data_IF_368264052417
#
_entry.id   IF_368264052417
#
_cell.length_a   1.000
_cell.length_b   1.000
_cell.length_c   1.000
_cell.angle_alpha   90.00
_cell.angle_beta   90.00
_cell.angle_gamma   90.00
#
_symmetry.space_group_name_H-M   'P 1'
#
loop_
_entity.id
_entity.type
_entity.pdbx_description
1 polymer ?
#
# COMPACT_ATOMS: atom_id res chain seq x y z
N UNK A 1 30.12 18.69 -26.99
CA UNK A 1 29.31 17.31 -26.74
C UNK A 1 27.60 18.11 -26.59
N UNK A 2 26.81 18.46 -27.27
CA UNK A 2 25.32 18.18 -27.01
C UNK A 2 24.85 16.80 -25.97
N UNK A 3 25.72 16.75 -24.32
CA UNK A 3 25.47 16.02 -23.58
C UNK A 3 24.87 15.98 -22.39
N UNK A 4 25.25 17.17 -21.68
CA UNK A 4 24.91 17.86 -20.42
C UNK A 4 23.86 18.74 -19.76
N UNK A 5 23.00 18.73 -20.65
CA UNK A 5 21.57 19.55 -20.47
C UNK A 5 20.41 18.65 -19.89
N UNK A 6 20.47 17.72 -20.03
CA UNK A 6 19.52 16.91 -19.12
C UNK A 6 20.16 16.62 -17.51
N UNK A 7 21.08 16.84 -17.03
CA UNK A 7 21.85 16.87 -15.95
C UNK A 7 20.82 17.88 -15.37
N UNK A 8 21.03 19.60 -15.71
CA UNK A 8 20.50 20.66 -15.07
C UNK A 8 19.08 20.70 -15.38
N UNK A 9 18.41 20.38 -16.31
CA UNK A 9 16.64 20.28 -16.23
C UNK A 9 16.34 19.23 -15.10
N UNK A 10 16.98 18.01 -14.96
CA UNK A 10 16.85 17.26 -13.32
C UNK A 10 16.42 17.98 -12.01
N UNK A 11 18.03 19.00 -11.88
CA UNK A 11 18.05 19.12 -11.19
C UNK A 11 17.18 20.74 -10.56
N UNK A 12 16.96 21.21 -11.74
CA UNK A 12 15.83 22.34 -12.05
C UNK A 12 14.62 21.82 -11.72
N UNK A 13 14.25 20.72 -12.11
CA UNK A 13 12.67 20.03 -11.88
C UNK A 13 12.25 19.87 -10.10
N UNK A 14 13.53 18.71 -10.12
CA UNK A 14 13.77 18.31 -8.68
C UNK A 14 13.57 19.52 -7.27
N UNK A 15 14.05 20.91 -7.75
CA UNK A 15 14.33 21.68 -6.89
C UNK A 15 12.65 22.71 -7.26
N UNK A 16 12.30 22.56 -8.04
CA UNK A 16 11.01 22.95 -8.28
C UNK A 16 9.86 22.12 -7.59
N UNK A 17 9.68 20.64 -7.51
CA UNK A 17 9.08 19.93 -7.20
C UNK A 17 8.91 20.14 -5.26
N UNK A 18 10.36 19.75 -4.82
CA UNK A 18 10.80 20.19 -3.63
C UNK A 18 10.30 21.29 -2.56
N UNK A 19 10.55 22.83 -3.40
CA UNK A 19 10.64 23.68 -3.02
C UNK A 19 9.58 24.85 -3.50
N UNK A 20 9.19 25.03 -4.74
CA UNK A 20 8.27 25.69 -5.35
C UNK A 20 8.87 26.44 -6.14
N UNK A 21 8.03 27.66 -6.78
CA UNK A 21 8.63 28.34 -7.50
C UNK A 21 9.71 29.42 -7.01
N UNK A 22 10.86 29.28 -7.07
CA UNK A 22 11.96 30.19 -6.21
C UNK A 22 13.54 30.11 -7.21
N UNK A 23 13.80 29.12 -8.49
CA UNK A 23 14.76 29.50 -9.27
C UNK A 23 15.34 30.25 -9.96
N UNK A 24 15.95 31.15 -9.25
CA UNK A 24 16.56 32.00 -10.11
C UNK A 24 18.26 31.83 -10.99
N UNK A 25 18.51 31.45 -12.14
CA UNK A 25 20.05 30.91 -12.53
C UNK A 25 20.47 32.09 -12.85
N UNK A 26 21.58 32.47 -12.20
CA UNK A 26 22.49 34.01 -12.52
C UNK A 26 23.74 33.69 -13.11
N UNK A 27 24.14 34.30 -14.39
CA UNK A 27 24.80 33.86 -15.72
C UNK A 27 26.30 32.89 -15.65
N UNK A 28 26.66 32.34 -16.27
CA UNK A 28 27.43 31.33 -16.65
C UNK A 28 28.75 31.91 -17.93
N UNK A 29 29.97 32.61 -16.90
CA UNK A 29 31.43 32.56 -17.52
C UNK A 29 31.81 33.54 -16.86
N UNK A 30 33.48 32.99 -16.43
CA UNK A 30 33.54 31.68 -16.79
C UNK A 30 34.51 31.17 -15.04
N UNK A 31 34.18 29.60 -14.92
CA UNK A 31 33.83 29.60 -13.72
C UNK A 31 32.03 28.88 -13.49
N UNK A 32 31.30 27.86 -13.59
CA UNK A 32 30.16 27.59 -13.46
C UNK A 32 29.90 27.42 -12.15
N UNK A 33 29.28 28.11 -11.32
CA UNK A 33 28.87 28.21 -10.29
C UNK A 33 27.15 27.91 -10.26
N UNK A 34 26.27 27.01 -9.98
CA UNK A 34 25.03 26.66 -10.19
C UNK A 34 24.17 26.57 -8.50
N UNK A 35 24.25 27.70 -8.31
CA UNK A 35 23.35 28.06 -6.90
C UNK A 35 21.88 28.22 -7.41
N UNK A 36 21.48 26.96 -5.56
CA UNK A 36 19.92 26.76 -5.79
C UNK A 36 19.19 27.54 -4.71
N UNK A 37 18.49 28.52 -4.36
CA UNK A 37 17.99 29.34 -3.21
C UNK A 37 17.19 28.27 -3.01
N UNK A 38 16.72 27.91 -1.40
CA UNK A 38 15.52 27.19 -0.96
C UNK A 38 15.48 27.55 -0.11
N UNK A 39 13.95 28.43 0.19
CA UNK A 39 13.45 29.43 1.49
C UNK A 39 13.63 28.31 2.16
N UNK A 40 14.52 28.81 3.50
CA UNK A 40 14.12 28.07 4.78
C UNK A 40 13.47 28.62 5.80
N UNK A 41 12.16 27.72 4.97
CA UNK A 41 11.31 27.93 6.23
C UNK A 41 11.25 27.29 7.46
N UNK A 42 12.23 27.86 8.05
CA UNK A 42 12.24 27.85 9.87
C UNK A 42 10.95 28.39 10.38
N UNK A 43 9.83 28.12 10.87
CA UNK A 43 8.80 28.30 11.05
C UNK A 43 9.05 29.20 12.39
N UNK A 44 8.44 29.55 13.15
CA UNK A 44 6.40 29.94 13.15
C UNK A 44 5.86 31.62 13.44
N UNK A 45 4.51 31.19 12.56
CA UNK A 45 3.66 32.03 12.79
C UNK A 45 2.29 31.69 12.58
N UNK A 46 1.50 30.90 13.30
CA UNK A 46 0.65 31.80 14.36
C UNK A 46 -0.57 31.82 13.87
N UNK A 47 -1.57 31.38 15.06
CA UNK A 47 -2.90 31.72 14.77
C UNK A 47 -4.20 30.76 13.74
N UNK A 48 -4.25 29.30 14.32
CA UNK A 48 -5.25 28.81 13.61
C UNK A 48 -5.37 27.06 14.36
N UNK A 49 -5.75 26.81 14.99
CA UNK A 49 -6.19 25.37 15.66
C UNK A 49 -7.32 25.40 15.07
N UNK A 50 -7.41 24.66 13.69
CA UNK A 50 -8.31 23.90 13.24
C UNK A 50 -8.65 22.47 13.84
N UNK A 51 -9.50 22.13 14.62
CA UNK A 51 -9.94 21.08 14.88
C UNK A 51 -10.13 20.16 13.60
N UNK A 52 -9.28 19.66 13.43
CA UNK A 52 -9.58 18.82 12.14
C UNK A 52 -9.98 17.29 12.79
N UNK A 53 -11.66 17.55 12.44
CA UNK A 53 -11.46 16.14 13.08
C UNK A 53 -11.53 15.16 12.37
N UNK A 54 -11.09 13.98 13.61
CA UNK A 54 -10.30 12.71 12.96
C UNK A 54 -11.10 11.82 12.16
N UNK A 55 -11.12 12.20 11.45
CA UNK A 55 -11.99 10.93 10.06
C UNK A 55 -10.96 9.76 9.88
N UNK A 56 -10.79 8.84 10.03
CA UNK A 56 -10.31 8.06 9.59
C UNK A 56 -9.46 8.35 8.01
N UNK A 57 -8.13 8.28 7.90
CA UNK A 57 -7.82 8.83 6.56
C UNK A 57 -7.63 7.68 6.02
N UNK A 58 -7.77 7.86 4.32
CA UNK A 58 -7.71 6.33 3.38
C UNK A 58 -6.36 6.07 3.58
N UNK A 59 -5.59 5.22 3.98
CA UNK A 59 -4.59 4.45 3.73
C UNK A 59 -3.68 4.17 2.74
N UNK A 60 -3.33 4.75 2.03
CA UNK A 60 -2.66 4.11 0.33
C UNK A 60 -1.18 3.48 0.47
N UNK A 61 -0.78 2.67 -0.45
CA UNK A 61 0.36 2.58 -0.41
C UNK A 61 1.12 2.63 -2.34
N UNK A 62 1.70 3.10 -2.20
CA UNK A 62 2.55 3.57 -3.95
C UNK A 62 3.86 2.13 -4.09
N UNK A 63 3.48 1.40 -5.63
CA UNK A 63 3.82 0.57 -5.89
C UNK A 63 4.53 0.84 -7.06
N UNK A 64 5.97 1.29 -7.44
CA UNK A 64 6.87 2.03 -8.28
C UNK A 64 8.03 1.98 -8.28
N UNK A 65 8.94 1.69 -9.31
CA UNK A 65 10.42 1.32 -9.16
C UNK A 65 10.78 2.43 -9.63
N UNK A 66 10.69 3.01 -10.33
CA UNK A 66 11.22 4.37 -11.35
C UNK A 66 10.90 6.06 -9.89
N UNK A 67 12.16 5.78 -9.41
CA UNK A 67 11.68 6.89 -7.71
C UNK A 67 11.25 8.36 -8.68
N UNK A 68 11.22 8.61 -9.89
CA UNK A 68 10.67 10.01 -9.97
C UNK A 68 9.30 10.00 -9.93
N UNK A 69 8.94 9.17 -10.97
CA UNK A 69 7.02 8.60 -11.00
C UNK A 69 6.84 8.63 -8.96
N UNK A 70 7.36 7.62 -8.61
CA UNK A 70 7.09 7.58 -7.12
C UNK A 70 6.93 8.91 -6.52
N UNK A 71 7.67 10.05 -6.43
CA UNK A 71 7.68 11.10 -5.55
C UNK A 71 6.91 12.19 -6.08
N UNK A 72 6.70 12.13 -7.58
CA UNK A 72 5.32 13.09 -8.72
C UNK A 72 3.96 12.42 -8.04
N UNK A 73 3.55 11.24 -7.95
CA UNK A 73 2.59 10.53 -7.85
C UNK A 73 2.33 10.94 -6.13
N UNK A 74 3.64 10.61 -5.38
CA UNK A 74 3.48 10.98 -3.84
C UNK A 74 3.00 12.34 -3.40
N UNK A 75 3.53 13.71 -4.35
CA UNK A 75 3.45 14.73 -3.91
C UNK A 75 1.87 15.04 -4.99
N UNK A 76 1.79 14.69 -5.46
CA UNK A 76 0.24 14.76 -6.29
C UNK A 76 -0.89 14.02 -4.98
N UNK A 77 -0.84 13.17 -4.44
CA UNK A 77 -1.96 12.40 -3.39
C UNK A 77 -1.75 13.22 -2.39
N UNK A 78 -0.76 13.85 -2.09
CA UNK A 78 -0.89 14.50 -0.66
C UNK A 78 -1.12 15.79 -1.05
N UNK A 79 -1.31 16.65 -2.36
CA UNK A 79 -1.43 17.91 -2.46
C UNK A 79 -2.56 17.90 -2.34
N UNK A 80 -3.45 16.91 -3.51
CA UNK A 80 -4.81 16.79 -3.38
C UNK A 80 -5.81 16.04 -2.85
N UNK A 81 -5.13 15.06 -2.10
CA UNK A 81 -6.22 14.29 -1.44
C UNK A 81 -5.99 14.40 0.02
N UNK A 82 -6.83 13.78 1.13
CA UNK A 82 -6.58 13.64 2.36
C UNK A 82 -6.68 12.10 2.49
N UNK A 83 -5.50 11.29 1.75
CA UNK A 83 -5.23 10.06 1.75
C UNK A 83 -3.83 10.19 2.79
N UNK A 84 -3.87 9.01 3.53
CA UNK A 84 -2.14 9.05 4.04
C UNK A 84 -1.21 7.92 3.33
N UNK A 85 -0.25 8.07 2.69
CA UNK A 85 0.61 7.06 2.07
C UNK A 85 1.67 6.47 3.36
N UNK A 86 1.21 5.27 3.05
CA UNK A 86 1.97 4.57 4.36
C UNK A 86 2.88 3.67 4.04
N UNK A 87 3.51 3.39 2.73
CA UNK A 87 4.17 2.97 2.51
C UNK A 87 4.34 3.21 1.00
N UNK A 88 6.03 3.11 0.59
CA UNK A 88 5.88 3.04 -0.63
C UNK A 88 7.35 2.17 -1.48
N UNK A 89 7.02 1.36 -2.18
CA UNK A 89 7.96 0.02 -2.68
C UNK A 89 8.40 0.01 -4.17
N UNK A 90 9.55 -0.22 -4.47
CA UNK A 90 10.26 -0.54 -5.52
C UNK A 90 9.89 -2.36 -6.09
N UNK A 91 9.23 -3.17 -5.84
CA UNK A 91 9.24 -4.60 -5.57
C UNK A 91 7.77 -5.02 -5.27
N UNK A 92 7.51 -6.56 -5.86
CA UNK A 92 5.98 -6.58 -5.71
C UNK A 92 6.01 -7.03 -4.46
N UNK A 93 7.13 -8.40 -4.41
CA UNK A 93 7.03 -9.26 -3.33
C UNK A 93 7.28 -8.47 -1.93
N UNK A 94 8.13 -7.03 -1.76
CA UNK A 94 8.12 -6.38 -0.59
C UNK A 94 6.22 -5.99 -0.20
N UNK A 95 5.74 -5.83 -1.39
CA UNK A 95 3.97 -5.35 -1.38
C UNK A 95 3.61 -6.64 -0.39
N UNK A 96 3.98 -7.72 -1.37
CA UNK A 96 2.92 -8.68 -0.41
C UNK A 96 3.28 -9.24 0.82
N UNK A 97 4.37 -9.00 0.98
CA UNK A 97 5.13 -9.24 2.92
C UNK A 97 4.38 -8.07 3.80
N UNK A 98 4.29 -6.69 3.36
CA UNK A 98 3.99 -5.69 3.88
C UNK A 98 2.57 -5.71 4.29
N UNK A 99 1.44 -6.69 3.05
CA UNK A 99 0.22 -6.78 3.43
C UNK A 99 -0.19 -7.61 3.54
N UNK A 100 0.47 -8.66 3.99
CA UNK A 100 0.60 -9.65 5.63
C UNK A 100 0.11 -9.26 6.66
N UNK A 101 0.46 -7.77 7.06
CA UNK A 101 0.74 -7.29 8.78
C UNK A 101 -0.11 -6.28 8.56
N UNK A 102 -0.30 -5.40 7.54
CA UNK A 102 -0.61 -3.92 7.12
C UNK A 102 -2.45 -4.17 6.11
N UNK A 103 -3.16 -3.32 6.75
CA UNK A 103 -4.06 -2.94 5.96
C UNK A 103 -4.35 -1.79 4.84
N UNK A 104 -4.86 -1.91 3.98
CA UNK A 104 -4.69 -0.71 2.86
C UNK A 104 -5.68 -0.29 2.41
N UNK A 105 -6.19 0.76 2.16
CA UNK A 105 -7.71 1.34 1.23
C UNK A 105 -7.52 1.08 -0.26
N UNK A 106 -6.11 1.69 -0.61
CA UNK A 106 -5.91 1.86 -1.84
C UNK A 106 -4.43 1.40 -2.25
N UNK A 107 -4.32 1.19 -3.56
CA UNK A 107 -2.85 0.81 -3.66
C UNK A 107 -2.41 0.86 -5.24
N UNK A 108 -1.64 2.14 -5.36
CA UNK A 108 -0.98 2.93 -6.76
C UNK A 108 -0.37 1.52 -7.08
N UNK A 109 -0.16 1.44 -8.55
CA UNK A 109 0.23 -0.19 -8.96
C UNK A 109 1.09 0.26 -10.43
N UNK A 110 2.62 0.80 -10.60
CA UNK A 110 2.90 -0.21 -11.66
C UNK A 110 3.40 -1.41 -12.40
N UNK A 111 2.89 -1.84 -13.39
CA UNK A 111 2.89 -3.18 -13.95
C UNK A 111 4.93 -3.98 -13.91
N UNK A 112 5.49 -2.92 -14.68
CA UNK A 112 6.65 -3.50 -14.75
C UNK A 112 7.46 -3.21 -13.50
N UNK A 113 7.08 -3.83 -12.67
CA UNK A 113 8.38 -4.02 -11.34
C UNK A 113 8.64 -5.07 -10.88
N UNK A 114 9.46 -5.26 -10.52
CA UNK A 114 10.75 -6.38 -10.15
C UNK A 114 10.14 -7.37 -9.25
N UNK A 115 10.72 -8.61 -9.50
CA UNK A 115 10.47 -9.74 -8.83
C UNK A 115 8.65 -10.39 -8.95
N UNK A 116 8.24 -9.55 -9.26
CA UNK A 116 6.60 -9.71 -9.06
C UNK A 116 5.97 -8.74 -9.69
N UNK A 117 5.55 -9.22 -11.21
CA UNK A 117 4.86 -7.99 -11.94
C UNK A 117 3.77 -7.57 -11.29
N UNK A 118 3.44 -6.12 -11.70
CA UNK A 118 1.82 -5.45 -10.93
C UNK A 118 0.32 -6.51 -11.38
N UNK A 119 0.47 -6.93 -12.55
CA UNK A 119 -0.58 -7.79 -12.80
C UNK A 119 -1.26 -8.76 -12.30
N UNK A 120 0.41 -9.70 -11.69
CA UNK A 120 0.21 -10.94 -10.64
C UNK A 120 0.31 -10.28 -9.65
N UNK A 121 1.02 -9.30 -8.77
CA UNK A 121 0.40 -8.95 -7.64
C UNK A 121 -1.35 -8.43 -7.43
N UNK A 122 -2.03 -7.68 -8.42
CA UNK A 122 -2.83 -7.61 -8.18
C UNK A 122 -3.49 -8.91 -8.28
N UNK A 123 -3.91 -9.69 -9.03
CA UNK A 123 -4.48 -11.02 -8.83
C UNK A 123 -4.03 -12.06 -7.63
N UNK A 124 -3.11 -11.78 -6.93
CA UNK A 124 -2.68 -12.05 -5.74
C UNK A 124 -3.84 -11.54 -4.51
N UNK A 125 -3.48 -10.15 -4.51
CA UNK A 125 -4.08 -9.13 -3.58
C UNK A 125 -6.35 -9.32 -4.17
N UNK A 126 -6.42 -9.07 -5.43
CA UNK A 126 -8.29 -9.75 -5.38
C UNK A 126 -8.66 -10.81 -5.03
N UNK A 127 -7.62 -11.83 -4.33
CA UNK A 127 -8.36 -13.00 -3.72
C UNK A 127 -8.72 -12.59 -2.23
N UNK A 128 -7.72 -11.53 -1.67
CA UNK A 128 -8.01 -11.05 -0.03
C UNK A 128 -9.61 -10.97 0.35
N UNK A 129 -9.70 -11.38 1.83
CA UNK A 129 -11.18 -10.93 1.88
C UNK A 129 -11.73 -9.78 2.05
N UNK A 130 -10.49 -8.21 2.14
CA UNK A 130 -11.16 -6.82 2.04
C UNK A 130 -10.00 -6.84 1.03
N UNK A 131 -10.44 -6.46 -0.16
CA UNK A 131 -9.76 -6.19 -1.49
C UNK A 131 -9.63 -4.53 -1.24
N UNK A 132 -8.17 -3.82 -1.59
CA UNK A 132 -8.13 -2.52 -1.52
C UNK A 132 -8.72 -2.01 -3.09
N UNK A 133 -9.01 -0.97 -3.25
CA UNK A 133 -9.21 -0.27 -4.76
C UNK A 133 -7.56 -0.56 -5.18
N UNK A 134 -7.81 -0.77 -6.43
CA UNK A 134 -6.07 -1.28 -7.36
C UNK A 134 -6.26 -0.33 -8.50
N UNK A 135 -5.37 0.60 -8.75
CA UNK A 135 -5.47 1.78 -9.99
C UNK A 135 -4.20 1.50 -10.24
N UNK A 136 -4.03 1.09 -11.47
CA UNK A 136 -2.61 0.93 -12.69
C UNK A 136 -2.40 2.14 -13.31
N UNK A 137 -0.80 2.34 -12.61
CA UNK A 137 -0.40 3.94 -13.42
C UNK A 137 0.83 3.03 -14.00
N UNK A 138 0.59 3.00 -15.44
CA UNK A 138 1.65 2.10 -16.06
C UNK A 138 2.15 2.50 -17.46
N UNK A 139 2.69 2.56 -18.17
CA UNK A 139 3.32 2.79 -19.45
C UNK A 139 2.56 1.95 -20.39
N UNK A 140 2.40 0.40 -19.79
CA UNK A 140 1.72 -0.73 -20.33
C UNK A 140 0.22 -0.77 -21.01
N UNK A 141 -0.09 -0.87 -22.18
CA UNK A 141 -1.33 -0.31 -22.86
C UNK A 141 -2.07 -1.91 -22.64
N UNK A 142 -1.30 -2.88 -23.08
CA UNK A 142 -1.58 -4.43 -23.26
C UNK A 142 -2.35 -5.15 -22.25
N UNK A 143 -1.72 -4.70 -20.88
CA UNK A 143 -2.52 -5.30 -19.95
C UNK A 143 -4.35 -4.36 -19.16
N UNK A 144 -4.88 -3.56 -20.02
CA UNK A 144 -5.42 -2.87 -19.36
C UNK A 144 -7.18 -4.01 -19.79
N UNK A 145 -7.23 -5.30 -20.93
CA UNK A 145 -8.15 -6.19 -20.51
C UNK A 145 -7.93 -6.68 -18.74
N UNK A 146 -6.88 -7.31 -19.02
CA UNK A 146 -6.78 -7.43 -17.91
C UNK A 146 -7.10 -7.11 -16.29
N UNK A 147 -6.50 -5.83 -15.84
CA UNK A 147 -6.45 -4.94 -15.13
C UNK A 147 -8.47 -4.94 -14.75
N UNK A 148 -8.86 -4.55 -16.08
CA UNK A 148 -10.29 -4.75 -16.18
C UNK A 148 -11.11 -5.83 -15.66
N UNK A 149 -10.79 -7.09 -15.57
CA UNK A 149 -11.10 -8.35 -15.35
C UNK A 149 -11.39 -8.27 -13.95
N UNK A 150 -9.69 -7.69 -13.36
CA UNK A 150 -9.76 -8.16 -11.84
C UNK A 150 -10.65 -6.79 -11.54
N UNK A 151 -11.63 -6.22 -11.90
CA UNK A 151 -12.22 -5.22 -11.20
C UNK A 151 -11.04 -3.85 -11.09
N UNK A 152 -10.00 -3.51 -11.74
CA UNK A 152 -9.40 -2.39 -11.00
C UNK A 152 -9.87 -1.20 -11.08
N UNK A 153 -9.97 -0.44 -10.30
CA UNK A 153 -10.46 1.07 -9.78
C UNK A 153 -10.25 2.07 -10.86
N UNK A 154 -8.91 2.09 -11.34
CA UNK A 154 -8.52 3.10 -12.46
C UNK A 154 -7.62 1.90 -13.07
N UNK A 155 -7.13 2.90 -14.54
CA UNK A 155 -6.39 2.14 -15.57
C UNK A 155 -5.47 3.87 -15.67
N UNK A 156 -4.47 4.29 -15.63
CA UNK A 156 -4.02 5.48 -15.89
C UNK A 156 -2.35 5.06 -16.57
N UNK A 157 -2.50 5.34 -17.94
CA UNK A 157 -1.39 5.66 -18.91
C UNK A 157 -0.18 6.47 -18.77
N UNK A 158 1.42 6.54 -18.57
CA UNK A 158 2.12 7.16 -18.50
C UNK A 158 2.50 7.38 -20.13
N UNK A 159 3.04 8.70 -20.04
CA UNK A 159 2.81 9.69 -19.36
C UNK A 159 1.57 10.26 -19.11
N UNK A 160 1.21 10.70 -17.69
CA UNK A 160 -0.33 10.86 -17.83
C UNK A 160 0.05 12.97 -17.31
N UNK A 161 -1.15 13.10 -17.80
CA UNK A 161 -1.70 14.95 -17.19
C UNK A 161 -2.18 14.63 -15.41
N UNK A 162 -1.42 15.66 -14.41
CA UNK A 162 -1.80 15.89 -13.36
C UNK A 162 -3.09 16.45 -13.17
N UNK A 163 -4.35 16.73 -14.02
CA UNK A 163 -5.29 16.72 -13.90
C UNK A 163 -5.97 15.63 -14.13
N UNK A 164 -5.65 14.81 -14.74
CA UNK A 164 -6.04 12.69 -15.21
C UNK A 164 -5.76 11.73 -13.53
N UNK A 165 -4.53 12.66 -12.55
CA UNK A 165 -4.52 11.84 -11.10
C UNK A 165 -5.73 12.75 -10.39
N UNK A 166 -5.61 13.94 -10.50
CA UNK A 166 -6.43 14.73 -9.55
C UNK A 166 -8.07 14.67 -9.68
N UNK A 167 -8.60 13.86 -10.73
CA UNK A 167 -10.07 13.77 -10.92
C UNK A 167 -10.19 12.03 -10.43
N UNK A 168 -9.30 11.11 -10.70
CA UNK A 168 -9.05 9.75 -10.10
C UNK A 168 -8.99 9.70 -8.71
N UNK A 169 -8.16 10.82 -7.86
CA UNK A 169 -8.40 10.56 -6.72
C UNK A 169 -9.88 11.23 -6.02
N UNK A 170 -9.84 12.42 -6.54
CA UNK A 170 -10.95 12.97 -6.17
C UNK A 170 -12.62 11.43 -6.31
N UNK A 171 -12.32 10.85 -7.37
CA UNK A 171 -13.27 9.66 -7.59
C UNK A 171 -12.82 8.25 -6.61
N UNK A 172 -11.93 8.38 -6.17
CA UNK A 172 -12.04 7.12 -5.65
C UNK A 172 -11.72 7.78 -4.12
N UNK A 173 -11.78 8.58 -3.14
CA UNK A 173 -11.52 9.51 -2.29
C UNK A 173 -13.78 9.10 -2.25
N UNK A 174 -14.68 9.30 -2.99
CA UNK A 174 -15.69 9.50 -3.27
C UNK A 174 -16.30 7.72 -3.53
N UNK A 175 -15.86 7.10 -3.75
CA UNK A 175 -15.82 5.32 -3.89
C UNK A 175 -15.59 4.88 -1.87
N UNK A 176 -14.50 5.50 -1.79
CA UNK A 176 -14.21 4.77 -0.40
C UNK A 176 -15.08 5.04 0.59
N UNK A 177 -15.51 6.79 0.73
CA UNK A 177 -16.64 7.18 1.66
C UNK A 177 -17.86 6.12 1.36
N UNK A 178 -18.43 6.23 0.11
CA UNK A 178 -19.57 5.27 -0.07
C UNK A 178 -19.08 4.01 0.66
N UNK A 179 -18.62 3.22 0.38
CA UNK A 179 -18.41 1.97 1.21
C UNK A 179 -18.04 1.75 2.32
N UNK A 180 -17.49 2.66 3.21
CA UNK A 180 -17.31 2.77 4.55
C UNK A 180 -18.70 3.22 5.57
N UNK A 181 -19.71 4.47 4.70
CA UNK A 181 -20.80 5.02 5.30
C UNK A 181 -21.90 3.51 5.02
N UNK A 182 -21.88 2.73 3.58
CA UNK A 182 -22.57 1.78 3.36
C UNK A 182 -22.88 0.59 4.65
N UNK A 183 -21.77 0.23 4.69
CA UNK A 183 -21.39 -0.47 6.00
C UNK A 183 -21.83 0.15 7.43
N UNK A 184 -21.96 1.30 7.95
CA UNK A 184 -22.70 2.14 9.06
C UNK A 184 -24.01 1.95 8.82
N UNK A 185 -24.56 2.25 8.03
CA UNK A 185 -25.92 2.30 7.41
C UNK A 185 -26.72 0.72 7.89
N UNK A 186 -25.44 -0.22 8.10
CA UNK A 186 -26.51 -1.27 8.25
C UNK A 186 -25.97 -1.78 9.39
N UNK A 187 -26.31 -1.41 10.53
CA UNK A 187 -25.67 -2.09 12.19
C UNK A 187 -27.10 -2.52 12.42
N UNK A 188 -27.74 -3.34 12.09
CA UNK A 188 -28.61 -4.21 12.82
C UNK A 188 -28.33 -5.83 12.68
N UNK A 189 -27.58 -5.64 11.56
CA UNK A 189 -26.90 -7.28 11.84
C UNK A 189 -25.46 -7.03 11.83
N UNK A 190 -24.95 -7.85 13.15
CA UNK A 190 -23.18 -7.72 13.47
C UNK A 190 -22.87 -8.35 11.95
N UNK A 191 -21.55 -7.36 12.08
CA UNK A 191 -20.62 -7.56 11.00
C UNK A 191 -20.81 -9.22 10.97
N UNK A 192 -20.49 -10.28 10.11
CA UNK A 192 -20.34 -11.55 9.77
C UNK A 192 -18.62 -11.18 9.73
N UNK A 193 -18.43 -11.12 10.64
CA UNK A 193 -16.49 -11.12 11.08
C UNK A 193 -15.64 -12.10 10.02
N UNK A 194 -15.16 -11.65 8.93
CA UNK A 194 -14.77 -12.72 7.86
C UNK A 194 -14.26 -14.11 8.70
N UNK A 195 -14.51 -14.73 8.15
CA UNK A 195 -14.57 -17.01 9.56
C UNK A 195 -13.42 -16.70 7.89
N UNK A 196 -12.65 -15.93 7.62
CA UNK A 196 -11.67 -16.10 6.53
C UNK A 196 -10.01 -15.27 6.53
N UNK A 197 -9.29 -16.26 6.39
CA UNK A 197 -7.61 -15.16 6.75
C UNK A 197 -6.83 -15.60 5.42
N UNK A 198 -6.18 -14.93 5.31
CA UNK A 198 -5.47 -15.19 3.88
C UNK A 198 -3.99 -15.76 4.06
N UNK A 199 -3.64 -17.05 3.72
CA UNK A 199 -2.42 -17.87 3.90
C UNK A 199 -1.55 -17.98 2.57
N UNK A 200 -0.50 -17.67 3.02
CA UNK A 200 0.78 -18.14 1.47
C UNK A 200 1.08 -19.16 1.33
N UNK A 201 1.47 -19.66 0.30
CA UNK A 201 1.85 -20.71 -0.37
C UNK A 201 2.51 -20.45 -1.94
N UNK A 202 3.58 -21.23 -1.92
CA UNK A 202 4.24 -21.27 -3.22
C UNK A 202 3.80 -19.91 -4.09
N UNK A 203 4.31 -18.57 -3.30
CA UNK A 203 3.80 -17.04 -3.27
C UNK A 203 2.56 -16.88 -3.96
N UNK A 204 1.86 -17.91 -3.92
CA UNK A 204 0.10 -17.67 -4.00
C UNK A 204 -0.32 -16.92 -2.75
N UNK A 205 -1.24 -16.49 -2.48
CA UNK A 205 -2.50 -16.14 -1.57
C UNK A 205 -3.67 -16.87 -1.90
N UNK A 206 -3.40 -17.98 -0.49
CA UNK A 206 -4.75 -18.71 -0.35
C UNK A 206 -5.68 -18.03 0.32
N UNK A 207 -6.90 -17.65 0.35
CA UNK A 207 -8.25 -17.50 1.39
C UNK A 207 -8.61 -18.58 1.66
N UNK A 208 -8.27 -18.81 3.41
CA UNK A 208 -9.03 -20.20 3.93
C UNK A 208 -9.76 -19.84 5.22
N UNK A 209 -10.67 -20.98 5.36
CA UNK A 209 -11.13 -20.66 6.35
C UNK A 209 -10.69 -20.53 7.71
N UNK A 210 -11.21 -19.89 8.75
CA UNK A 210 -10.32 -19.58 9.99
C UNK A 210 -11.25 -21.27 10.52
N UNK A 211 -12.77 -21.94 10.21
CA UNK A 211 -12.79 -23.41 10.67
C UNK A 211 -12.15 -24.46 10.29
N UNK A 212 -11.13 -23.79 9.13
CA UNK A 212 -10.67 -24.54 8.45
C UNK A 212 -8.98 -25.33 8.94
N UNK A 213 -8.72 -24.48 10.03
CA UNK A 213 -7.23 -24.03 10.64
C UNK A 213 -7.52 -24.80 11.81
N UNK A 214 -6.84 -25.86 11.72
CA UNK A 214 -6.70 -27.19 13.07
C UNK A 214 -5.94 -26.55 14.09
N UNK A 215 -4.60 -26.45 13.57
CA UNK A 215 -3.34 -25.60 14.78
C UNK A 215 -2.62 -25.00 13.92
N UNK A 216 -1.79 -23.82 14.59
CA UNK A 216 -0.71 -22.95 13.92
C UNK A 216 0.58 -23.43 15.03
N UNK A 217 1.81 -23.20 14.49
CA UNK A 217 3.27 -24.18 15.13
C UNK A 217 3.83 -22.92 15.03
N UNK A 218 4.49 -22.23 16.49
CA UNK A 218 5.70 -21.33 16.03
C UNK A 218 7.19 -21.79 16.13
N UNK A 219 7.85 -20.83 14.85
CA UNK A 219 8.70 -21.33 14.56
C UNK A 219 9.92 -20.33 14.64
N UNK A 220 10.21 -19.84 15.52
CA UNK A 220 11.21 -18.22 15.57
C UNK A 220 10.37 -17.09 15.03
N UNK A 221 10.68 -16.91 13.99
CA UNK A 221 9.78 -15.39 13.17
C UNK A 221 8.99 -16.20 12.19
N UNK A 222 8.84 -17.28 12.32
CA UNK A 222 7.49 -17.85 11.27
C UNK A 222 6.43 -18.54 12.01
N UNK A 223 5.28 -18.67 11.40
CA UNK A 223 4.19 -19.64 11.59
C UNK A 223 3.82 -20.40 10.47
N UNK A 224 3.68 -21.98 11.18
CA UNK A 224 3.08 -22.99 10.39
C UNK A 224 1.95 -23.12 10.72
N UNK A 225 0.66 -22.95 9.30
CA UNK A 225 -0.72 -23.28 9.76
C UNK A 225 -0.95 -24.16 8.92
N UNK A 226 -1.85 -25.28 9.80
CA UNK A 226 -2.22 -26.59 9.59
C UNK A 226 -3.56 -26.40 9.04
N UNK A 227 -3.83 -26.43 8.06
CA UNK A 227 -5.29 -27.40 7.63
C UNK A 227 -5.39 -28.90 7.42
N UNK A 228 -6.55 -29.33 7.53
CA UNK A 228 -6.65 -30.76 7.24
C UNK A 228 -5.95 -31.23 6.03
N UNK A 229 -5.99 -30.39 4.90
CA UNK A 229 -5.25 -31.10 3.84
C UNK A 229 -4.07 -30.69 3.74
N UNK A 230 -3.36 -29.40 4.25
CA UNK A 230 -2.11 -28.76 3.57
C UNK A 230 -1.80 -28.26 4.87
N UNK A 231 -0.71 -27.79 4.82
CA UNK A 231 0.31 -26.63 5.12
C UNK A 231 0.59 -25.32 4.87
N UNK A 232 0.62 -24.04 5.62
CA UNK A 232 1.16 -22.64 5.46
C UNK A 232 2.07 -22.38 6.18
N UNK A 233 3.23 -21.27 5.73
CA UNK A 233 4.16 -20.92 6.21
C UNK A 233 3.69 -18.75 6.20
N UNK A 234 3.54 -18.72 7.79
CA UNK A 234 3.02 -17.16 7.22
C UNK A 234 4.82 -16.88 8.20
N UNK A 235 5.20 -15.84 7.26
CA UNK A 235 6.85 -15.26 7.54
C UNK A 235 6.32 -13.86 8.68
N UNK A 236 5.51 -13.86 9.47
CA UNK A 236 4.94 -13.62 10.94
C UNK A 236 5.24 -14.75 12.36
N UNK A 237 5.56 -14.05 13.48
CA UNK A 237 5.99 -14.73 14.78
C UNK A 237 3.84 -15.23 15.31
N UNK A 238 3.87 -16.34 16.02
CA UNK A 238 2.77 -16.68 16.03
C UNK A 238 1.87 -15.36 16.69
N UNK A 239 2.06 -14.89 17.88
CA UNK A 239 1.61 -13.51 18.19
C UNK A 239 1.29 -12.46 17.45
N UNK A 240 1.74 -12.53 16.45
CA UNK A 240 1.01 -11.15 15.19
C UNK A 240 0.24 -12.37 14.19
N UNK A 241 0.09 -13.18 14.15
CA UNK A 241 -0.49 -14.04 13.31
C UNK A 241 -2.08 -14.27 13.88
N UNK A 242 -2.30 -14.60 15.58
CA UNK A 242 -3.23 -14.79 16.16
C UNK A 242 -3.86 -13.43 16.86
N UNK A 243 -3.82 -12.52 16.52
CA UNK A 243 -4.18 -11.78 16.53
C UNK A 243 -5.48 -11.29 15.51
N UNK A 244 -5.00 -11.45 14.13
CA UNK A 244 -5.89 -11.26 12.66
C UNK A 244 -6.75 -12.59 12.91
N UNK A 245 -6.52 -13.64 13.15
CA UNK A 245 -7.27 -14.92 13.38
C UNK A 245 -8.63 -14.70 14.78
N UNK A 246 -7.70 -14.26 15.90
CA UNK A 246 -8.76 -14.42 17.14
C UNK A 246 -9.75 -12.96 17.31
N UNK A 247 -9.43 -12.18 16.67
CA UNK A 247 -10.80 -11.16 16.43
C UNK A 247 -11.63 -11.77 15.19
N UNK A 248 -11.77 -12.32 14.65
CA UNK A 248 -12.91 -13.20 13.96
C UNK A 248 -13.40 -14.29 15.06
N UNK A 249 -12.62 -15.23 15.76
CA UNK A 249 -13.30 -16.48 16.12
C UNK A 249 -14.65 -15.81 17.67
N UNK A 250 -14.02 -14.46 18.05
CA UNK A 250 -14.59 -13.94 19.70
C UNK A 250 -16.17 -14.20 19.47
N UNK A 251 -16.85 -14.17 18.04
CA UNK A 251 -18.30 -13.77 18.11
C UNK A 251 -19.01 -14.64 17.86
N UNK A 252 -18.71 -16.39 17.64
CA UNK A 252 -19.66 -17.46 17.92
C UNK A 252 -18.70 -18.61 17.69
N UNK A 253 -19.05 -19.92 19.04
CA UNK A 253 -18.92 -20.88 19.28
C UNK A 253 -18.35 -22.25 18.17
N UNK A 254 -17.23 -21.77 18.53
CA UNK A 254 -16.39 -23.17 18.38
C UNK A 254 -15.02 -22.87 18.99
N UNK A 255 -14.63 -24.05 19.14
CA UNK A 255 -13.52 -25.03 19.66
C UNK A 255 -12.16 -24.68 19.11
N UNK A 256 -11.66 -23.44 19.79
CA UNK A 256 -10.30 -23.25 19.34
C UNK A 256 -9.22 -23.70 20.61
N UNK A 257 -9.20 -24.66 20.38
CA UNK A 257 -8.31 -25.01 21.77
C UNK A 257 -6.45 -24.67 20.72
N UNK A 258 -6.65 -23.83 20.95
CA UNK A 258 -4.97 -23.26 20.36
C UNK A 258 -3.63 -24.00 21.90
N UNK A 259 -3.95 -25.46 21.51
CA UNK A 259 -3.06 -25.45 22.04
C UNK A 259 -1.68 -24.96 21.88
N UNK A 260 -1.31 -23.95 22.60
CA UNK A 260 0.01 -23.44 22.71
C UNK A 260 0.64 -24.84 23.10
N UNK A 261 1.35 -25.27 22.25
CA UNK A 261 1.92 -26.47 22.03
C UNK A 261 3.39 -26.19 22.87
N UNK A 262 3.55 -26.53 24.05
CA UNK A 262 4.92 -25.27 25.08
C UNK A 262 5.94 -25.31 24.16
N UNK A 263 5.63 -24.25 24.37
CA UNK A 263 7.01 -22.90 24.09
C UNK A 263 7.95 -24.02 25.14
N UNK A 264 8.26 -24.49 25.14
CA UNK A 264 9.37 -25.46 26.02
C UNK A 264 10.65 -24.50 25.73
N UNK A 265 10.92 -23.01 26.84
CA UNK A 265 11.94 -22.60 26.58
C UNK A 265 12.50 -23.51 27.64
N UNK A 266 13.27 -24.16 26.73
CA UNK A 266 14.43 -25.33 26.89
C UNK A 266 15.44 -24.11 27.46
N UNK A 267 15.13 -23.02 28.59
CA UNK A 267 16.36 -22.77 29.33
C UNK A 267 16.92 -24.46 30.15
N UNK A 268 18.09 -24.66 29.01
CA UNK A 268 18.94 -25.59 29.92
C UNK A 268 20.01 -24.62 29.19
N UNK A 269 21.31 -24.17 29.79
CA UNK A 269 22.94 -24.84 30.89
C UNK A 269 23.62 -25.48 29.60
#
# INVERSE_FOLDING_TARGET
>A
MPGNKIGLLNVHHRVKLLYGEGLHIRNLTPGTEIAFYVPNNSTPQGDGVAVVMSGEKMKVIIVEDEFLAQQELSWLINTHSQMEIVGSFDDGLDVLKFLQHNKVDAIFLDINIPSLDGVLLAQNISQFAHKPFIVFITAWKEHAVEAFELEAFDYILKPYQESRIINMLQKLTTAWEQQNNAASGLASAAPRENDTINLIKDERIIVTSIHDIYYAEAHEKMTFVYTRRESFVMPMNITEFVPDALNIAASGQSKFLLTVAQVSIANRF
#
